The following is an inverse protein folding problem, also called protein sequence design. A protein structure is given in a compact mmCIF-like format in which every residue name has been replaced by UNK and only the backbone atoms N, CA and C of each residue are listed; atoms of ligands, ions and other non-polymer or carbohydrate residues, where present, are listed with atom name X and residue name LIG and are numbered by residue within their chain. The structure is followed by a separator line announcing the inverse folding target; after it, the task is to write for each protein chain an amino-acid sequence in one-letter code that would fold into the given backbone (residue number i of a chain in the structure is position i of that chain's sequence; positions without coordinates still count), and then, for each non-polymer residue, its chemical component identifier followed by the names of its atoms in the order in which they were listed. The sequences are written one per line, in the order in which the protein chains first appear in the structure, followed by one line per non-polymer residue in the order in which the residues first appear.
data_IF_591644958289
#
_entry.id   IF_591644958289
#
_cell.length_a   1.000
_cell.length_b   1.000
_cell.length_c   1.000
_cell.angle_alpha   90.00
_cell.angle_beta   90.00
_cell.angle_gamma   90.00
#
_symmetry.space_group_name_H-M   'P 1'
#
loop_
_entity.id
_entity.type
_entity.pdbx_description
1 polymer ?
#
# COMPACT_ATOMS: atom_id res chain seq x y z
N UNK A 1 19.92 -47.41 -54.34
CA UNK A 1 20.37 -46.72 -53.26
C UNK A 1 19.52 -45.50 -53.12
N UNK A 2 18.78 -45.93 -51.86
CA UNK A 2 18.22 -44.88 -51.58
C UNK A 2 18.71 -43.99 -50.28
N UNK A 3 18.64 -42.20 -50.58
CA UNK A 3 19.38 -41.76 -49.36
C UNK A 3 17.92 -41.46 -48.44
N UNK A 4 18.28 -41.95 -47.60
CA UNK A 4 17.03 -41.43 -45.77
C UNK A 4 17.37 -40.58 -45.37
N UNK A 5 16.77 -39.25 -45.60
CA UNK A 5 16.81 -37.83 -44.67
C UNK A 5 16.53 -38.35 -43.66
N UNK A 6 17.03 -38.24 -42.70
CA UNK A 6 16.77 -37.87 -41.56
C UNK A 6 15.98 -36.56 -40.61
N UNK A 7 15.18 -36.20 -40.56
CA UNK A 7 14.74 -34.88 -40.07
C UNK A 7 14.86 -34.96 -38.96
N UNK A 8 15.68 -34.06 -37.83
CA UNK A 8 15.83 -34.02 -36.85
C UNK A 8 15.04 -32.82 -36.68
N UNK A 9 13.80 -32.76 -35.96
CA UNK A 9 13.05 -32.09 -35.10
C UNK A 9 13.47 -31.67 -33.79
N UNK A 10 14.09 -30.55 -33.75
CA UNK A 10 14.42 -29.91 -32.68
C UNK A 10 13.41 -29.30 -32.40
N UNK A 11 13.15 -29.67 -30.80
CA UNK A 11 11.60 -28.99 -29.89
C UNK A 11 12.57 -28.13 -29.17
N UNK A 12 12.61 -26.81 -29.64
CA UNK A 12 13.13 -25.33 -29.35
C UNK A 12 11.63 -25.22 -27.64
N UNK A 13 11.89 -25.73 -26.47
CA UNK A 13 11.42 -25.67 -25.17
C UNK A 13 11.47 -23.86 -25.20
N UNK A 14 10.65 -23.18 -25.35
CA UNK A 14 10.44 -21.81 -25.09
C UNK A 14 10.27 -21.88 -23.45
N UNK A 15 11.34 -21.43 -22.22
CA UNK A 15 11.09 -21.60 -20.48
C UNK A 15 10.40 -20.19 -20.89
N UNK A 16 9.07 -19.74 -21.00
CA UNK A 16 7.69 -18.58 -20.25
C UNK A 16 8.79 -18.71 -18.50
N UNK A 17 9.87 -17.86 -18.66
CA UNK A 17 10.45 -17.43 -17.49
C UNK A 17 8.98 -16.23 -16.82
N UNK A 18 7.93 -16.68 -16.19
CA UNK A 18 6.78 -15.44 -16.16
C UNK A 18 7.40 -14.84 -14.86
N UNK A 19 7.68 -13.97 -15.39
CA UNK A 19 7.49 -13.02 -13.82
C UNK A 19 6.47 -12.61 -12.74
N UNK A 20 6.73 -13.85 -12.10
CA UNK A 20 5.21 -13.82 -11.01
C UNK A 20 5.29 -12.11 -9.96
N UNK A 21 4.50 -12.00 -9.97
CA UNK A 21 4.08 -10.25 -9.54
C UNK A 21 4.38 -10.94 -7.96
N UNK A 22 5.17 -10.39 -7.57
CA UNK A 22 5.38 -9.86 -5.72
C UNK A 22 4.43 -10.25 -4.99
N UNK A 23 4.37 -10.75 -4.01
CA UNK A 23 3.15 -11.05 -2.74
C UNK A 23 3.75 -10.65 -1.74
N UNK A 24 3.21 -10.67 -0.17
CA UNK A 24 3.86 -10.27 0.97
C UNK A 24 4.48 -11.40 1.14
N UNK A 25 4.47 -12.63 0.57
CA UNK A 25 5.03 -13.35 1.64
C UNK A 25 6.98 -13.54 1.39
N UNK A 26 6.78 -12.96 0.29
CA UNK A 26 7.90 -12.59 -0.88
C UNK A 26 9.35 -11.95 0.21
N UNK A 27 8.74 -11.27 1.29
CA UNK A 27 9.26 -10.47 2.19
C UNK A 27 9.01 -10.90 3.68
N UNK A 28 8.85 -12.32 3.63
CA UNK A 28 8.81 -13.06 5.01
C UNK A 28 10.23 -13.16 6.05
N UNK A 29 11.55 -12.88 5.13
CA UNK A 29 12.65 -12.63 6.18
C UNK A 29 13.54 -11.56 6.24
N UNK A 30 12.46 -10.39 5.83
CA UNK A 30 13.07 -9.19 5.39
C UNK A 30 12.70 -8.44 6.93
N UNK A 31 13.38 -7.78 7.46
CA UNK A 31 13.86 -7.01 8.67
C UNK A 31 14.34 -5.28 8.42
N UNK A 32 13.69 -4.67 9.24
CA UNK A 32 13.16 -5.08 10.55
C UNK A 32 11.55 -5.72 10.45
N UNK A 33 11.05 -6.41 11.17
CA UNK A 33 9.72 -7.46 10.84
C UNK A 33 8.63 -6.31 11.28
N UNK A 34 7.97 -5.92 10.35
CA UNK A 34 6.85 -5.17 10.89
C UNK A 34 5.70 -5.18 11.49
N UNK A 35 5.42 -4.40 13.15
CA UNK A 35 4.20 -4.75 13.92
C UNK A 35 3.55 -3.80 13.56
N UNK A 36 2.35 -3.47 12.96
CA UNK A 36 1.56 -2.26 12.50
C UNK A 36 0.88 -1.94 13.96
N UNK A 37 0.69 -2.38 14.46
CA UNK A 37 0.11 -1.80 16.31
C UNK A 37 1.31 -1.42 16.50
N UNK A 38 2.36 -1.44 16.76
CA UNK A 38 3.10 -0.77 17.35
C UNK A 38 3.92 0.73 16.28
N UNK A 39 3.87 0.25 15.15
CA UNK A 39 4.58 1.11 14.07
C UNK A 39 3.19 2.16 14.03
N UNK A 40 2.35 1.66 13.73
CA UNK A 40 0.74 2.95 13.80
C UNK A 40 0.08 3.08 14.50
N UNK A 41 1.46 3.72 16.13
CA UNK A 41 0.97 4.14 17.48
C UNK A 41 1.20 5.22 17.80
N UNK A 42 0.37 6.32 17.77
CA UNK A 42 1.41 7.78 18.56
C UNK A 42 0.90 9.04 17.29
N UNK A 43 2.02 9.36 16.93
CA UNK A 43 1.86 10.75 15.82
C UNK A 43 2.74 10.16 14.65
N UNK A 44 2.02 10.18 13.75
CA UNK A 44 3.52 9.98 12.77
C UNK A 44 2.98 11.14 11.84
N UNK A 45 3.61 11.84 10.63
CA UNK A 45 4.31 12.70 9.31
C UNK A 45 3.56 11.70 8.39
N UNK A 46 3.37 12.18 7.22
CA UNK A 46 3.56 11.63 6.29
C UNK A 46 3.40 12.94 5.12
N UNK A 47 4.23 12.50 4.27
CA UNK A 47 4.31 12.79 3.24
C UNK A 47 4.18 12.69 1.40
N UNK A 48 3.25 13.06 0.77
CA UNK A 48 3.09 12.36 -0.28
C UNK A 48 3.31 12.75 -1.69
N UNK A 49 2.87 12.35 -2.77
CA UNK A 49 2.37 13.00 -3.96
C UNK A 49 1.71 11.71 -4.95
N UNK A 50 0.95 12.47 -5.50
CA UNK A 50 -0.28 11.76 -6.95
C UNK A 50 0.96 11.76 -7.99
N UNK A 51 0.50 11.02 -8.59
CA UNK A 51 1.47 10.65 -10.32
C UNK A 51 0.48 10.56 -10.70
N UNK A 52 -0.01 11.12 -12.77
CA UNK A 52 -0.45 10.39 -13.43
C UNK A 52 0.58 9.26 -13.68
N UNK A 53 -0.62 8.19 -14.63
CA UNK A 53 0.06 7.44 -15.68
C UNK A 53 1.80 7.71 -16.54
N UNK A 54 1.33 8.82 -16.67
CA UNK A 54 2.80 9.15 -17.36
C UNK A 54 4.24 9.73 -16.33
N UNK A 55 3.28 9.66 -14.85
CA UNK A 55 4.52 9.69 -13.95
C UNK A 55 4.78 11.62 -13.72
N UNK A 56 3.99 12.31 -14.28
CA UNK A 56 4.13 13.84 -14.07
C UNK A 56 3.45 13.47 -12.58
N UNK A 57 4.22 14.59 -11.82
CA UNK A 57 3.50 14.66 -10.47
C UNK A 57 2.08 15.98 -10.29
N UNK A 58 0.85 15.10 -10.29
CA UNK A 58 -0.19 16.05 -10.35
C UNK A 58 -0.53 16.78 -8.89
N UNK A 59 -0.58 16.27 -7.66
CA UNK A 59 -0.62 17.03 -6.64
C UNK A 59 0.46 16.16 -5.54
N UNK A 60 0.60 17.14 -4.84
CA UNK A 60 1.76 16.79 -3.36
C UNK A 60 0.53 17.28 -2.16
N UNK A 61 1.00 16.10 -0.96
CA UNK A 61 0.19 16.75 0.09
C UNK A 61 1.08 16.22 1.27
N UNK A 62 1.18 16.72 2.40
CA UNK A 62 1.14 16.26 3.83
C UNK A 62 0.09 15.54 4.99
N UNK A 63 0.60 15.15 5.38
CA UNK A 63 -0.53 14.25 6.53
C UNK A 63 0.17 14.55 7.82
N UNK A 64 -0.82 14.69 8.61
CA UNK A 64 -0.74 14.07 10.30
C UNK A 64 -1.29 13.02 10.63
N UNK A 65 -1.05 12.16 11.21
CA UNK A 65 -1.91 10.69 11.53
C UNK A 65 -1.40 10.44 13.10
N UNK A 66 -2.78 10.86 13.84
CA UNK A 66 -2.78 9.97 15.12
C UNK A 66 -3.63 9.27 15.31
N UNK A 67 -2.42 8.19 15.47
CA UNK A 67 -3.10 6.74 15.71
C UNK A 67 -3.01 5.78 17.04
N UNK A 68 -4.03 5.17 17.16
CA UNK A 68 -4.73 4.42 18.65
C UNK A 68 -4.73 2.94 18.43
N UNK A 69 -4.36 2.26 19.37
CA UNK A 69 -4.76 1.13 19.06
C UNK A 69 -5.49 0.30 20.56
N UNK A 70 -6.09 -0.30 20.74
CA UNK A 70 -6.92 -0.73 21.69
C UNK A 70 -7.96 -2.40 21.19
N UNK A 71 -6.60 -3.41 21.92
CA UNK A 71 -6.41 -4.59 21.85
C UNK A 71 -6.56 -4.84 19.86
N UNK A 72 -7.16 -5.30 19.06
CA UNK A 72 -7.36 -5.70 17.94
C UNK A 72 -7.81 -4.91 16.97
N UNK A 73 -8.41 -3.74 17.67
CA UNK A 73 -8.99 -2.59 16.87
C UNK A 73 -8.25 -1.33 16.92
N UNK A 74 -7.47 -0.43 15.61
CA UNK A 74 -6.82 0.58 15.68
C UNK A 74 -7.51 1.46 14.57
N UNK A 75 -7.19 2.76 15.55
CA UNK A 75 -7.94 4.12 14.61
C UNK A 75 -6.60 4.97 13.96
N UNK A 76 -6.74 5.46 12.72
CA UNK A 76 -6.00 6.26 11.98
C UNK A 76 -6.53 7.45 11.45
N UNK A 77 -6.67 8.59 12.45
CA UNK A 77 -7.10 9.53 12.06
C UNK A 77 -6.11 10.50 11.47
N UNK A 78 -6.27 10.85 9.87
CA UNK A 78 -5.21 11.59 9.39
C UNK A 78 -6.05 12.90 8.77
N UNK A 79 -5.01 14.04 8.87
CA UNK A 79 -5.79 15.41 8.37
C UNK A 79 -4.43 16.22 7.43
N UNK A 80 -4.93 15.72 6.42
CA UNK A 80 -4.74 16.22 4.91
C UNK A 80 -4.41 17.74 5.04
N UNK A 81 -3.23 18.23 4.25
CA UNK A 81 -3.32 19.49 3.45
C UNK A 81 -2.45 19.22 2.06
N UNK A 82 -3.08 19.38 1.30
CA UNK A 82 -2.48 19.59 -0.02
C UNK A 82 -2.31 20.30 -1.02
N UNK A 83 -1.42 20.30 -1.81
CA UNK A 83 -0.30 21.51 -2.34
C UNK A 83 -0.91 22.69 -2.60
N UNK A 84 -2.29 22.39 -3.01
CA UNK A 84 -4.12 23.90 -3.46
C UNK A 84 -4.50 23.85 -2.43
N UNK A 85 -3.60 24.21 -1.24
CA UNK A 85 -4.49 24.73 0.12
C UNK A 85 -5.57 23.55 0.44
N UNK A 86 -6.00 23.26 -0.36
CA UNK A 86 -7.46 22.14 0.18
C UNK A 86 -7.10 20.82 1.54
N UNK A 87 -8.12 20.95 2.23
CA UNK A 87 -7.75 20.00 3.23
C UNK A 87 -8.93 18.35 3.54
N UNK A 88 -8.50 17.67 3.77
CA UNK A 88 -9.06 16.19 4.42
C UNK A 88 -8.91 15.52 5.25
N UNK A 89 -10.24 15.19 5.90
CA UNK A 89 -10.11 13.92 7.06
C UNK A 89 -10.51 12.73 6.55
N UNK A 90 -9.80 11.70 6.60
CA UNK A 90 -9.87 10.39 6.75
C UNK A 90 -9.23 10.06 8.10
N UNK A 91 -10.63 9.16 8.24
CA UNK A 91 -10.50 8.08 9.80
C UNK A 91 -10.65 6.45 9.19
N UNK A 92 -9.89 5.38 9.54
CA UNK A 92 -9.47 4.52 9.46
C UNK A 92 -9.57 3.61 10.48
N UNK A 93 -10.56 2.55 10.31
CA UNK A 93 -11.00 1.79 11.42
C UNK A 93 -10.03 0.76 11.25
N UNK A 94 -9.14 -0.13 11.71
CA UNK A 94 -8.50 -1.29 11.25
C UNK A 94 -8.90 -2.54 12.27
N UNK A 95 -8.86 -3.53 11.95
CA UNK A 95 -9.31 -5.02 13.03
C UNK A 95 -7.94 -6.02 12.65
N UNK A 96 -7.53 -6.52 13.28
CA UNK A 96 -6.98 -7.54 13.29
C UNK A 96 -7.35 -8.77 13.31
N UNK A 97 -7.55 -9.75 11.76
CA UNK A 97 -8.25 -10.60 11.98
C UNK A 97 -7.15 -11.92 12.14
N UNK A 98 -6.40 -11.74 12.32
CA UNK A 98 -5.54 -13.11 12.54
C UNK A 98 -4.19 -12.76 12.12
N UNK A 99 -3.15 -14.08 12.69
CA UNK A 99 -1.50 -13.44 12.75
C UNK A 99 -1.32 -12.97 10.75
N UNK A 100 -0.48 -11.61 10.78
CA UNK A 100 -0.65 -10.81 9.88
C UNK A 100 -1.61 -10.44 8.93
N UNK A 101 -2.62 -10.52 9.64
CA UNK A 101 -4.17 -10.55 8.57
C UNK A 101 -4.74 -9.39 9.08
N UNK A 102 -4.88 -8.20 8.52
CA UNK A 102 -5.92 -6.76 8.93
C UNK A 102 -7.25 -6.93 7.56
N UNK A 103 -8.11 -6.25 8.19
CA UNK A 103 -9.33 -5.29 7.29
C UNK A 103 -9.56 -4.10 7.84
N UNK A 104 -10.13 -3.17 6.90
CA UNK A 104 -10.09 -1.85 7.35
C UNK A 104 -11.31 -1.03 6.71
N UNK A 105 -12.21 -0.30 7.42
CA UNK A 105 -13.08 1.16 6.59
C UNK A 105 -12.73 2.05 6.76
N UNK A 106 -13.09 2.97 6.15
CA UNK A 106 -13.10 4.54 5.90
C UNK A 106 -14.00 4.90 5.16
N UNK A 107 -14.24 6.42 5.41
CA UNK A 107 -15.61 6.83 4.75
C UNK A 107 -15.45 6.74 2.92
N UNK A 108 -14.40 7.04 2.75
CA UNK A 108 -14.12 7.14 1.74
C UNK A 108 -13.52 5.88 0.62
N UNK A 109 -14.22 4.65 1.39
CA UNK A 109 -13.48 3.40 1.38
C UNK A 109 -14.90 2.42 0.81
N UNK A 110 -14.70 1.84 -0.50
CA UNK A 110 -16.30 1.26 -0.77
C UNK A 110 -16.14 -0.52 -0.41
N UNK A 111 -16.83 -0.84 0.49
CA UNK A 111 -17.17 -2.21 1.67
C UNK A 111 -15.40 -2.24 2.30
N UNK A 112 -14.91 -2.93 1.85
CA UNK A 112 -13.96 -3.58 3.14
C UNK A 112 -12.27 -3.21 2.43
N UNK A 113 -11.18 -2.73 2.96
CA UNK A 113 -9.98 -2.87 2.87
C UNK A 113 -9.11 -3.85 3.53
N UNK A 114 -8.26 -5.25 2.67
CA UNK A 114 -7.71 -6.12 3.32
C UNK A 114 -6.50 -5.94 3.20
N UNK A 115 -5.64 -5.96 4.20
CA UNK A 115 -3.94 -6.08 4.72
C UNK A 115 -3.48 -7.09 5.06
N UNK A 116 -2.20 -7.89 4.46
CA UNK A 116 -1.43 -8.29 4.71
C UNK A 116 0.01 -7.94 4.84
N UNK A 117 0.64 -8.18 5.91
CA UNK A 117 1.90 -8.16 7.01
C UNK A 117 2.78 -9.64 6.68
N UNK A 118 4.14 -9.61 6.19
CA UNK A 118 4.88 -9.99 5.91
C UNK A 118 6.51 -10.07 6.09
N UNK A 119 7.14 -9.93 6.56
CA UNK A 119 8.35 -9.83 7.07
C UNK A 119 8.24 -7.91 7.31
N UNK A 120 8.82 -7.48 6.57
CA UNK A 120 9.10 -5.64 6.82
C UNK A 120 7.84 -5.13 5.92
N UNK A 121 7.34 -5.94 5.14
CA UNK A 121 6.07 -5.75 4.25
C UNK A 121 4.91 -5.60 4.59
N UNK A 122 3.66 -4.69 4.01
CA UNK A 122 2.50 -4.50 4.19
C UNK A 122 1.82 -4.03 2.99
N UNK A 123 0.70 -5.18 2.49
CA UNK A 123 -0.15 -4.32 1.33
C UNK A 123 -0.96 -4.67 1.75
N UNK A 124 -2.14 -3.35 1.38
CA UNK A 124 -3.49 -3.16 1.54
C UNK A 124 -4.42 -3.48 -0.29
N UNK A 125 -4.96 -3.52 -0.43
CA UNK A 125 -6.00 -3.65 -1.31
C UNK A 125 -7.26 -3.47 -1.00
N UNK A 126 -7.66 -2.42 -1.75
CA UNK A 126 -9.25 -1.66 -1.49
C UNK A 126 -10.07 -0.66 -2.73
N UNK A 127 -10.69 -0.54 -2.64
CA UNK A 127 -11.82 0.86 -3.70
C UNK A 127 -11.28 1.89 -3.00
N UNK A 128 -11.36 2.39 -3.72
CA UNK A 128 -11.27 3.93 -3.02
C UNK A 128 -12.27 4.64 -4.03
N UNK A 129 -13.12 5.98 -3.27
CA UNK A 129 -14.55 6.40 -3.97
C UNK A 129 -13.48 7.46 -3.75
N UNK A 130 -13.58 8.24 -5.20
CA UNK A 130 -12.61 9.39 -5.03
C UNK A 130 -13.49 10.57 -6.19
N UNK A 131 -13.64 11.72 -5.68
CA UNK A 131 -14.35 12.60 -6.26
C UNK A 131 -13.33 13.05 -7.49
N UNK A 132 -14.08 13.53 -8.94
CA UNK A 132 -13.35 13.86 -9.41
C UNK A 132 -13.89 14.31 -10.75
N UNK A 133 -14.10 15.59 -11.00
CA UNK A 133 -15.23 16.64 -12.06
C UNK A 133 -16.30 16.45 -11.72
N UNK A 134 -16.74 16.50 -10.42
CA UNK A 134 -18.29 16.38 -9.62
C UNK A 134 -18.89 14.80 -10.04
N UNK A 135 -17.95 13.57 -10.23
CA UNK A 135 -18.69 12.23 -10.56
C UNK A 135 -17.85 11.82 -9.73
N UNK A 136 -18.22 10.53 -8.54
CA UNK A 136 -17.49 9.59 -7.98
C UNK A 136 -16.84 8.63 -8.73
N UNK A 137 -15.82 8.55 -8.80
CA UNK A 137 -14.75 7.33 -9.25
C UNK A 137 -14.03 6.29 -8.53
N UNK A 138 -14.54 5.09 -8.37
CA UNK A 138 -13.87 3.85 -7.77
C UNK A 138 -12.62 3.66 -8.08
N UNK A 139 -11.73 3.32 -7.47
CA UNK A 139 -10.48 3.24 -8.03
C UNK A 139 -9.77 2.11 -7.10
N UNK A 140 -9.74 0.84 -8.14
CA UNK A 140 -8.30 0.42 -7.59
C UNK A 140 -7.26 0.53 -6.96
N UNK A 141 -7.01 -0.15 -5.59
CA UNK A 141 -5.62 0.86 -4.86
C UNK A 141 -5.30 -0.58 -4.54
N UNK A 142 -3.98 -0.55 -4.97
CA UNK A 142 -2.97 -2.04 -4.58
C UNK A 142 -1.89 -0.78 -3.80
N UNK A 143 -1.80 -1.38 -2.27
CA UNK A 143 -1.11 -0.24 -1.84
C UNK A 143 0.42 -0.91 -1.24
N UNK A 144 1.43 -0.73 -0.86
CA UNK A 144 2.25 -1.10 -1.03
C UNK A 144 3.35 -0.52 0.23
N UNK A 145 3.74 -0.88 1.16
CA UNK A 145 4.38 -0.25 2.82
C UNK A 145 5.50 -1.15 3.09
N UNK A 146 6.68 -0.41 2.54
CA UNK A 146 7.92 -1.14 3.65
C UNK A 146 8.51 -0.77 4.72
N UNK A 147 8.37 -0.82 5.73
CA UNK A 147 9.34 -0.45 6.77
C UNK A 147 10.93 -0.58 6.67
N UNK A 148 11.18 0.52 7.09
CA UNK A 148 12.78 1.01 6.30
C UNK A 148 13.53 0.76 7.78
N UNK A 149 13.11 1.14 9.06
CA UNK A 149 13.81 1.20 10.40
C UNK A 149 12.83 1.59 11.25
N UNK A 150 13.24 1.53 12.72
CA UNK A 150 12.09 1.96 13.33
C UNK A 150 11.36 3.14 13.55
N UNK A 151 11.68 3.75 12.53
CA UNK A 151 10.49 5.44 12.26
C UNK A 151 10.48 5.57 11.01
N UNK A 152 10.84 5.28 9.94
CA UNK A 152 10.57 5.33 8.22
C UNK A 152 10.19 4.07 7.77
N UNK A 153 8.74 4.04 7.12
CA UNK A 153 8.05 3.59 6.06
C UNK A 153 8.07 4.08 5.00
N UNK A 154 7.86 3.69 3.79
CA UNK A 154 7.85 4.29 2.19
C UNK A 154 6.74 3.42 2.01
N UNK A 155 6.19 3.88 1.33
CA UNK A 155 5.05 3.24 0.64
C UNK A 155 4.64 3.80 -0.75
N UNK A 156 4.22 2.70 -1.54
CA UNK A 156 4.03 2.90 -3.05
C UNK A 156 2.65 2.04 -3.18
N UNK A 157 1.32 2.57 -4.08
CA UNK A 157 0.14 2.34 -4.04
C UNK A 157 0.16 2.69 -5.56
N UNK A 158 -0.25 1.20 -6.56
CA UNK A 158 -0.81 1.24 -8.08
C UNK A 158 -2.45 1.96 -7.73
N UNK A 159 -2.87 2.79 -8.26
CA UNK A 159 -3.96 3.02 -8.88
C UNK A 159 -4.76 2.52 -10.31
N UNK A 160 -5.74 2.27 -10.19
CA UNK A 160 -6.41 1.53 -11.16
C UNK A 160 -7.82 1.58 -11.54
N UNK A 161 -8.24 1.25 -12.38
CA UNK A 161 -9.70 0.75 -13.21
C UNK A 161 -9.73 0.23 -14.25
N UNK A 162 -10.46 -1.18 -14.00
CA UNK A 162 -11.03 -2.19 -14.98
C UNK A 162 -9.62 -2.49 -15.30
N UNK A 163 -8.86 -2.42 -14.35
CA UNK A 163 -7.37 -3.19 -15.06
C UNK A 163 -6.22 -2.31 -15.53
N UNK A 164 -6.42 -1.19 -15.80
CA UNK A 164 -5.99 -0.49 -16.39
C UNK A 164 -5.41 0.90 -15.30
N UNK A 165 -4.11 0.84 -15.18
CA UNK A 165 -3.10 1.52 -14.06
C UNK A 165 -3.21 2.79 -14.93
N UNK A 166 -3.82 3.93 -14.05
CA UNK A 166 -4.13 5.64 -13.76
C UNK A 166 -3.38 6.46 -13.30
N UNK A 167 -2.47 6.03 -12.67
CA UNK A 167 -1.49 6.37 -11.87
C UNK A 167 -0.56 5.95 -10.39
N UNK A 168 0.10 6.50 -9.89
CA UNK A 168 0.37 5.98 -8.30
C UNK A 168 0.62 7.24 -7.02
N UNK A 169 0.46 6.54 -5.88
CA UNK A 169 0.96 7.22 -5.01
C UNK A 169 1.96 6.49 -4.04
N UNK A 170 2.94 8.28 -3.89
CA UNK A 170 4.35 7.75 -3.49
C UNK A 170 4.02 8.61 -1.90
N UNK A 171 4.15 7.64 -0.89
CA UNK A 171 4.53 8.33 0.74
C UNK A 171 5.59 7.84 1.36
N UNK A 172 5.55 8.84 2.14
CA UNK A 172 7.00 8.33 3.42
C UNK A 172 6.24 8.99 4.60
N UNK A 173 6.28 7.67 5.71
CA UNK A 173 5.26 7.85 6.86
C UNK A 173 7.28 7.93 7.73
N UNK A 174 6.72 9.14 8.66
CA UNK A 174 7.52 9.39 10.09
C UNK A 174 7.19 9.15 11.14
N UNK A 175 7.83 8.51 12.07
CA UNK A 175 7.36 8.55 13.68
C UNK A 175 7.30 9.74 14.08
N UNK A 176 6.86 10.69 15.01
CA UNK A 176 7.61 12.00 15.87
C UNK A 176 8.13 10.88 17.00
N UNK A 177 8.78 11.58 17.47
CA UNK A 177 9.86 11.39 18.46
C UNK A 177 9.04 11.63 19.58
N UNK A 178 8.76 10.67 20.90
CA UNK A 178 7.92 10.79 22.10
C UNK A 178 6.50 10.17 21.70
N UNK A 179 6.45 10.01 20.54
CA UNK A 179 4.85 9.34 20.23
C UNK A 179 4.41 7.47 20.73
N UNK A 180 4.84 7.29 21.66
CA UNK A 180 4.41 5.86 22.65
C UNK A 180 5.16 5.58 23.43
N UNK A 181 5.81 6.51 24.37
CA UNK A 181 5.62 6.20 25.34
C UNK A 181 3.88 6.62 26.27
N UNK A 182 3.72 5.65 26.72
CA UNK A 182 2.69 5.74 27.99
C UNK A 182 3.28 6.49 29.11
N UNK A 183 2.85 6.95 29.90
CA UNK A 183 3.56 7.41 31.00
C UNK A 183 3.36 6.13 32.26
N UNK A 184 4.38 5.68 32.47
CA UNK A 184 4.98 4.17 33.48
C UNK A 184 3.79 4.81 34.74
#
# INVERSE_FOLDING_TARGET
MTLSKIFAAGALALAIAGCSTPTPETYAKQTPALDITKYFNGTLDAHGMFQDRSGEVIKRFVVVMRCTWNGDTGVLDEDFVYSDGTRQKRIWTLTRTGPGTFTATAADVVGTARGTVSGNALRWQYVLALPVDGKVINMDMDDWMFLIDDKVMLNRTAMSKFGVNLGSVTLSFAKRPGAGAAPQ
#
